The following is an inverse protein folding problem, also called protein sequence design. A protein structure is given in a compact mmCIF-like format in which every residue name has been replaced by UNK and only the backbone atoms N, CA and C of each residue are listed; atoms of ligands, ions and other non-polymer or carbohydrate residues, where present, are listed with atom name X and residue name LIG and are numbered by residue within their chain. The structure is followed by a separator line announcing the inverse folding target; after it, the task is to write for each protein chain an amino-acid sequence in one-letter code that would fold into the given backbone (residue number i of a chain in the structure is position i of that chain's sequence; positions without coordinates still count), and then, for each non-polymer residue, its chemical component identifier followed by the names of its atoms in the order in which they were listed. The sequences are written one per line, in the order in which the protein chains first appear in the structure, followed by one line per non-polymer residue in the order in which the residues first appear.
data_IF_064244062878
#
_entry.id   IF_064244062878
#
_cell.length_a   1.000
_cell.length_b   1.000
_cell.length_c   1.000
_cell.angle_alpha   90.00
_cell.angle_beta   90.00
_cell.angle_gamma   90.00
#
_symmetry.space_group_name_H-M   'P 1'
#
loop_
_entity.id
_entity.type
_entity.pdbx_description
1 polymer ?
#
# COMPACT_ATOMS: atom_id res chain seq x y z
N UNK A 1 10.50 -20.61 -24.18
CA UNK A 1 9.35 -20.65 -23.86
C UNK A 1 8.58 -18.87 -24.48
N UNK A 2 7.99 -18.72 -25.66
CA UNK A 2 7.29 -17.10 -25.59
C UNK A 2 6.52 -17.15 -24.65
N UNK A 3 6.92 -15.58 -23.86
CA UNK A 3 6.10 -15.21 -22.56
C UNK A 3 5.00 -15.68 -22.98
N UNK A 4 4.09 -15.93 -21.62
CA UNK A 4 2.51 -15.73 -21.67
C UNK A 4 2.33 -14.43 -21.74
N UNK A 5 2.17 -14.15 -23.12
CA UNK A 5 1.74 -12.33 -23.12
C UNK A 5 1.09 -11.57 -22.38
N UNK A 6 1.16 -10.74 -21.57
CA UNK A 6 -0.22 -9.88 -20.69
C UNK A 6 -0.92 -9.57 -20.89
N UNK A 7 -1.98 -9.67 -20.44
CA UNK A 7 -3.41 -9.19 -21.25
C UNK A 7 -3.62 -8.42 -21.76
N UNK A 8 -2.51 -7.16 -21.33
CA UNK A 8 -2.60 -6.15 -21.20
C UNK A 8 -1.09 -5.42 -21.98
N UNK A 9 -0.89 -4.39 -23.30
CA UNK A 9 0.44 -4.33 -23.60
C UNK A 9 1.22 -3.21 -22.39
N UNK A 10 2.06 -2.81 -22.59
CA UNK A 10 3.22 -2.09 -21.72
C UNK A 10 2.60 -0.56 -22.34
N UNK A 11 1.85 -0.13 -23.03
CA UNK A 11 1.31 1.28 -23.23
C UNK A 11 -0.38 1.58 -22.41
N UNK A 12 -0.91 0.58 -22.18
CA UNK A 12 -1.76 0.22 -21.52
C UNK A 12 -1.84 0.16 -19.89
N UNK A 13 -0.52 -0.44 -19.60
CA UNK A 13 -0.40 -0.57 -18.23
C UNK A 13 0.59 0.91 -17.29
N UNK A 14 1.06 1.34 -18.20
CA UNK A 14 1.49 3.14 -17.84
C UNK A 14 0.19 3.54 -17.74
N UNK A 15 -0.70 3.67 -18.30
CA UNK A 15 -1.87 4.73 -17.77
C UNK A 15 -2.22 4.80 -16.53
N UNK A 16 -1.91 3.82 -15.69
CA UNK A 16 -1.90 3.75 -13.90
C UNK A 16 -0.97 3.75 -13.17
N UNK A 17 -1.27 4.79 -12.40
CA UNK A 17 -0.10 5.44 -11.82
C UNK A 17 0.08 3.86 -10.51
N UNK A 18 0.67 3.10 -11.31
CA UNK A 18 2.22 1.91 -10.42
C UNK A 18 2.98 1.85 -10.36
N UNK A 19 3.66 1.50 -9.05
CA UNK A 19 4.62 1.87 -8.93
C UNK A 19 5.58 0.35 -8.49
N UNK A 20 6.40 0.00 -9.23
CA UNK A 20 7.35 -1.06 -8.76
C UNK A 20 8.49 -1.03 -7.50
N UNK A 21 8.66 -1.66 -6.77
CA UNK A 21 9.49 -1.65 -5.39
C UNK A 21 10.85 -2.32 -6.04
N UNK A 22 11.52 -1.59 -5.04
CA UNK A 22 13.48 -2.13 -5.59
C UNK A 22 13.36 -2.85 -4.83
N UNK A 23 13.13 -3.38 -3.60
CA UNK A 23 13.53 -4.63 -2.62
C UNK A 23 12.24 -5.90 -3.80
N UNK A 24 11.90 -5.80 -3.69
CA UNK A 24 10.50 -7.16 -4.04
C UNK A 24 11.22 -7.62 -5.42
N UNK A 25 11.80 -6.55 -6.70
CA UNK A 25 12.18 -7.19 -7.86
C UNK A 25 13.96 -7.59 -7.91
N UNK A 26 14.23 -7.26 -6.83
CA UNK A 26 16.01 -7.06 -6.08
C UNK A 26 15.87 -8.39 -5.50
N UNK A 27 14.59 -9.10 -4.96
CA UNK A 27 14.93 -9.72 -3.96
C UNK A 27 15.23 -11.50 -4.66
N UNK A 28 16.18 -11.82 -3.45
CA UNK A 28 16.77 -12.96 -4.41
C UNK A 28 16.00 -14.51 -3.75
N UNK A 29 14.88 -14.23 -3.16
CA UNK A 29 14.41 -15.58 -2.62
C UNK A 29 14.62 -16.46 -1.37
N UNK A 30 15.25 -15.58 -0.93
CA UNK A 30 15.66 -15.67 0.48
C UNK A 30 14.84 -15.58 1.85
N UNK A 31 14.80 -16.46 2.42
CA UNK A 31 14.07 -16.16 3.70
C UNK A 31 14.77 -16.93 5.24
N UNK A 32 13.72 -16.43 6.13
CA UNK A 32 14.59 -16.69 7.45
C UNK A 32 15.65 -18.44 7.81
N UNK A 33 14.31 -19.56 7.09
CA UNK A 33 15.06 -20.47 6.72
C UNK A 33 15.72 -20.87 5.39
N UNK A 34 15.59 -20.34 4.58
CA UNK A 34 16.00 -20.51 3.57
C UNK A 34 16.91 -19.65 2.86
N UNK A 35 18.08 -20.36 2.15
CA UNK A 35 19.00 -19.37 1.03
C UNK A 35 18.26 -18.84 -0.05
N UNK A 36 19.00 -18.33 -0.89
CA UNK A 36 18.88 -17.57 -1.94
C UNK A 36 18.70 -18.51 -2.90
N UNK A 37 17.61 -18.36 -3.75
CA UNK A 37 17.12 -19.19 -5.46
C UNK A 37 17.29 -18.00 -6.12
N UNK A 38 18.11 -17.28 -6.23
CA UNK A 38 18.18 -16.18 -7.76
C UNK A 38 18.99 -15.54 -7.52
N UNK A 39 19.92 -14.38 -7.73
CA UNK A 39 20.90 -13.61 -7.56
C UNK A 39 19.64 -12.38 -7.47
N UNK A 40 20.40 -11.44 -6.23
CA UNK A 40 19.80 -10.33 -6.60
C UNK A 40 20.14 -9.51 -7.78
N UNK A 41 19.46 -8.23 -8.24
CA UNK A 41 20.00 -7.65 -9.22
C UNK A 41 20.04 -6.15 -9.16
N UNK A 42 20.58 -4.93 -9.41
CA UNK A 42 20.93 -3.63 -9.55
C UNK A 42 19.57 -3.19 -9.35
N UNK A 43 19.72 -1.51 -9.41
CA UNK A 43 18.46 -1.01 -9.69
C UNK A 43 18.68 -0.40 -11.02
N UNK A 44 19.52 -0.02 -12.08
CA UNK A 44 19.47 -0.41 -13.56
C UNK A 44 19.06 -1.06 -13.98
N UNK A 45 18.98 -2.38 -13.86
CA UNK A 45 18.13 -3.45 -14.41
C UNK A 45 16.58 -3.77 -14.22
N UNK A 46 16.48 -3.66 -12.53
CA UNK A 46 15.27 -3.03 -12.01
C UNK A 46 14.49 -2.15 -12.63
N UNK A 47 14.95 -0.77 -12.89
CA UNK A 47 14.41 0.08 -13.68
C UNK A 47 13.81 0.13 -15.13
N UNK A 48 15.11 -0.58 -15.80
CA UNK A 48 14.81 -0.90 -16.89
C UNK A 48 13.82 -2.26 -17.20
N UNK A 49 13.81 -3.33 -16.35
CA UNK A 49 12.58 -4.59 -16.62
C UNK A 49 11.49 -3.62 -16.55
N UNK A 50 11.24 -2.87 -15.52
CA UNK A 50 10.34 -2.22 -15.17
C UNK A 50 9.40 -1.51 -16.47
N UNK A 51 10.30 -0.73 -16.70
CA UNK A 51 10.23 0.25 -18.67
C UNK A 51 9.47 -1.02 -19.59
N UNK A 52 10.30 -1.99 -19.86
CA UNK A 52 9.77 -3.11 -20.57
C UNK A 52 8.41 -3.61 -20.15
N UNK A 53 7.77 -3.91 -19.00
CA UNK A 53 6.76 -4.46 -18.87
C UNK A 53 5.65 -3.25 -18.67
N UNK A 54 6.42 -2.30 -18.96
CA UNK A 54 5.35 -0.92 -19.07
C UNK A 54 4.59 -0.40 -17.26
N UNK A 55 5.23 -0.58 -16.66
CA UNK A 55 5.19 -0.16 -15.05
C UNK A 55 6.11 1.26 -15.09
N UNK A 56 4.98 2.08 -14.68
CA UNK A 56 5.80 3.51 -15.40
C UNK A 56 6.18 4.42 -13.80
N UNK A 57 6.00 3.54 -13.04
CA UNK A 57 6.65 4.36 -11.59
C UNK A 57 7.96 3.71 -11.02
N UNK A 58 8.60 3.90 -10.39
CA UNK A 58 9.72 3.05 -9.22
C UNK A 58 9.43 3.81 -7.95
N UNK A 59 10.02 2.91 -6.72
CA UNK A 59 10.28 3.27 -5.28
C UNK A 59 11.05 2.35 -5.22
N UNK A 60 12.31 3.16 -3.41
CA UNK A 60 13.13 1.99 -2.93
C UNK A 60 13.11 2.50 -0.97
N UNK A 61 13.62 1.50 -0.43
CA UNK A 61 13.92 2.21 0.78
C UNK A 61 15.91 2.83 0.36
N UNK A 62 15.88 3.38 1.08
CA UNK A 62 17.08 4.38 1.61
C UNK A 62 18.40 3.61 0.76
N UNK A 63 18.53 1.91 1.79
CA UNK A 63 19.11 1.28 1.51
C UNK A 63 19.65 0.31 1.20
N UNK A 64 18.07 -0.03 0.39
CA UNK A 64 18.07 -1.28 -1.62
C UNK A 64 19.11 -0.88 -1.95
N UNK A 65 19.54 0.77 -2.41
CA UNK A 65 20.71 1.48 -3.46
C UNK A 65 21.56 1.61 -3.38
N UNK A 66 21.30 2.31 -1.59
CA UNK A 66 22.19 3.14 -0.96
C UNK A 66 22.64 2.67 0.50
N UNK A 67 24.44 1.87 0.06
CA UNK A 67 24.75 1.58 1.36
C UNK A 67 24.88 2.19 2.53
N UNK A 68 24.06 2.04 3.85
CA UNK A 68 23.78 2.45 4.97
C UNK A 68 25.23 3.71 5.64
N UNK A 69 26.36 3.27 4.78
CA UNK A 69 27.82 3.98 5.54
C UNK A 69 27.92 5.27 4.83
N UNK A 70 27.85 5.04 3.02
CA UNK A 70 27.11 5.94 2.36
C UNK A 70 26.08 7.45 2.39
N UNK A 71 24.96 7.16 3.06
CA UNK A 71 24.04 7.94 3.62
C UNK A 71 24.70 9.27 3.83
N UNK A 72 24.30 10.34 3.40
CA UNK A 72 24.87 11.53 3.77
C UNK A 72 26.13 11.59 3.36
N UNK A 73 26.76 11.12 3.00
CA UNK A 73 28.24 11.10 2.40
C UNK A 73 28.34 11.48 1.07
N UNK A 74 29.54 12.13 0.18
CA UNK A 74 29.16 12.19 -0.99
C UNK A 74 28.91 11.07 -2.03
N UNK A 75 29.33 10.15 -1.76
CA UNK A 75 28.67 8.58 -2.61
C UNK A 75 27.19 8.93 -2.56
N UNK A 76 26.60 9.04 -1.74
CA UNK A 76 25.23 9.14 -1.77
C UNK A 76 24.84 9.84 -3.03
N UNK A 77 25.41 11.18 -3.32
CA UNK A 77 24.82 12.22 -4.20
C UNK A 77 25.34 11.11 -5.97
N UNK A 78 26.55 10.58 -5.47
CA UNK A 78 27.32 9.73 -7.52
C UNK A 78 25.67 8.51 -7.51
N UNK A 79 25.33 7.97 -6.50
CA UNK A 79 24.60 7.39 -6.66
C UNK A 79 23.15 7.35 -7.21
N UNK A 80 23.24 8.52 -6.19
CA UNK A 80 21.28 9.17 -6.91
C UNK A 80 21.56 9.96 -8.15
N UNK A 81 22.69 10.24 -8.50
CA UNK A 81 23.17 11.09 -10.04
C UNK A 81 22.57 9.30 -11.05
N UNK A 82 23.39 8.16 -10.84
CA UNK A 82 22.95 7.05 -11.77
C UNK A 82 21.58 6.54 -11.56
N UNK A 83 21.05 6.75 -10.60
CA UNK A 83 19.42 6.05 -10.20
C UNK A 83 18.88 6.96 -11.80
N UNK A 84 18.67 8.70 -11.04
CA UNK A 84 18.32 9.77 -11.84
C UNK A 84 18.34 9.53 -13.55
N UNK A 85 19.47 9.10 -13.76
CA UNK A 85 19.67 9.02 -15.00
C UNK A 85 19.45 7.42 -15.65
N UNK A 86 18.81 6.65 -14.89
CA UNK A 86 18.33 5.49 -15.65
C UNK A 86 16.42 5.77 -15.13
N UNK A 87 16.67 6.07 -14.49
CA UNK A 87 14.48 6.62 -14.27
C UNK A 87 14.84 7.59 -15.63
N UNK A 88 15.54 8.67 -16.00
CA UNK A 88 15.02 9.22 -17.25
C UNK A 88 15.41 8.41 -18.76
N UNK A 89 16.63 7.63 -19.07
CA UNK A 89 17.32 6.58 -19.92
C UNK A 89 15.70 5.91 -20.46
N UNK A 90 15.23 4.81 -19.09
CA UNK A 90 13.75 3.77 -19.02
C UNK A 90 12.08 4.75 -19.08
N UNK A 91 12.55 5.97 -19.23
CA UNK A 91 11.13 7.05 -18.95
C UNK A 91 10.61 6.43 -17.42
N UNK A 92 10.36 6.18 -16.31
CA UNK A 92 9.77 6.19 -15.22
C UNK A 92 10.60 7.14 -13.98
N UNK A 93 9.30 7.48 -13.21
CA UNK A 93 9.42 8.09 -12.24
C UNK A 93 9.50 8.06 -10.74
N UNK A 94 10.44 8.42 -10.30
CA UNK A 94 10.33 8.05 -8.76
C UNK A 94 9.39 8.50 -8.01
N UNK A 95 8.28 7.67 -7.58
CA UNK A 95 6.89 7.86 -7.11
C UNK A 95 7.17 7.87 -5.17
N UNK A 96 7.97 7.44 -4.89
CA UNK A 96 8.08 7.16 -3.14
C UNK A 96 9.36 6.85 -2.82
N UNK A 97 9.77 7.44 -1.89
CA UNK A 97 11.21 6.61 -0.80
C UNK A 97 10.52 6.25 0.65
N UNK A 98 11.28 5.05 0.78
CA UNK A 98 11.09 4.53 2.01
C UNK A 98 12.31 4.73 3.25
N UNK A 99 12.74 5.58 4.62
CA UNK A 99 13.41 5.23 5.21
C UNK A 99 13.42 3.92 6.20
N UNK A 100 14.59 3.15 5.62
CA UNK A 100 14.38 1.79 6.15
C UNK A 100 15.07 2.58 7.55
N UNK A 101 14.53 2.22 8.97
CA UNK A 101 14.46 2.75 10.01
C UNK A 101 14.29 1.43 11.12
N UNK A 102 14.23 0.00 10.06
CA UNK A 102 14.58 -0.80 11.18
C UNK A 102 15.64 -1.52 10.73
N UNK A 103 16.34 -0.96 10.29
CA UNK A 103 18.32 -1.41 10.08
C UNK A 103 18.86 -1.57 11.26
N UNK A 104 20.09 -2.32 11.37
CA UNK A 104 20.54 -3.21 12.46
C UNK A 104 20.74 -2.15 13.11
N UNK A 105 21.70 -0.86 12.73
CA UNK A 105 21.98 0.04 13.43
C UNK A 105 21.00 0.81 14.64
N UNK A 106 19.46 0.79 14.05
CA UNK A 106 18.54 1.34 14.44
C UNK A 106 17.34 -0.20 15.06
N UNK A 107 17.76 -0.95 15.19
CA UNK A 107 16.85 -2.01 15.16
C UNK A 107 16.23 -2.22 16.57
N UNK A 108 17.19 -1.71 17.79
CA UNK A 108 16.21 -1.43 19.41
C UNK A 108 14.55 -0.35 19.03
N UNK A 109 13.80 -0.22 18.63
CA UNK A 109 12.88 0.36 18.07
C UNK A 109 12.92 1.72 17.05
N UNK A 110 14.15 1.59 16.55
CA UNK A 110 14.59 3.03 15.70
C UNK A 110 13.74 3.72 16.10
N UNK A 111 13.66 4.45 15.72
CA UNK A 111 12.82 6.02 15.81
C UNK A 111 12.46 6.45 17.28
N UNK A 112 12.08 5.46 17.90
CA UNK A 112 11.36 5.31 19.22
C UNK A 112 12.51 4.89 20.38
N UNK A 113 14.17 4.52 19.70
CA UNK A 113 14.67 3.35 20.68
C UNK A 113 14.63 4.54 22.11
N UNK A 114 15.11 4.06 23.19
CA UNK A 114 15.79 4.37 24.32
C UNK A 114 17.12 4.59 24.23
N UNK A 115 17.44 4.78 23.61
CA UNK A 115 18.92 5.19 23.15
C UNK A 115 18.36 6.69 22.60
N UNK A 116 18.97 7.85 22.86
CA UNK A 116 18.74 9.25 22.59
C UNK A 116 19.67 9.08 21.40
N UNK A 117 21.45 8.49 21.33
CA UNK A 117 21.78 8.26 20.27
C UNK A 117 21.31 7.38 19.09
N UNK A 118 20.60 6.56 19.17
CA UNK A 118 19.72 5.20 18.63
C UNK A 118 18.51 6.57 17.74
N UNK A 119 18.11 7.68 18.45
CA UNK A 119 17.02 8.37 18.35
C UNK A 119 17.23 9.66 17.21
N UNK A 120 18.19 9.82 17.58
CA UNK A 120 19.33 11.06 16.89
C UNK A 120 19.58 10.15 15.30
N UNK A 121 20.43 9.40 14.88
CA UNK A 121 20.87 8.57 13.90
C UNK A 121 19.24 8.24 13.74
N UNK A 122 18.26 7.74 14.07
CA UNK A 122 17.03 7.53 13.42
C UNK A 122 16.49 8.91 12.70
N UNK A 123 16.50 9.96 13.27
CA UNK A 123 16.12 11.74 13.16
C UNK A 123 16.82 11.66 11.77
N UNK A 124 18.42 11.31 11.74
CA UNK A 124 18.91 11.53 10.78
C UNK A 124 18.77 11.27 9.28
N UNK A 125 18.33 9.47 9.80
CA UNK A 125 17.61 8.89 8.50
C UNK A 125 16.50 9.78 7.60
N UNK A 126 15.48 10.18 8.51
CA UNK A 126 14.01 10.29 7.50
C UNK A 126 14.50 11.62 7.18
N UNK A 127 15.35 12.54 7.52
CA UNK A 127 15.90 13.82 7.01
C UNK A 127 16.22 13.59 5.57
N UNK A 128 17.39 12.50 6.08
CA UNK A 128 18.14 12.19 4.41
C UNK A 128 17.25 11.65 3.52
N UNK A 129 15.95 11.01 4.30
CA UNK A 129 15.43 10.25 3.10
C UNK A 129 14.31 11.40 2.68
N UNK A 130 13.75 12.46 3.40
CA UNK A 130 13.31 13.79 2.64
C UNK A 130 14.60 14.36 1.59
N UNK A 131 15.87 14.42 1.59
CA UNK A 131 16.50 15.08 0.58
C UNK A 131 16.97 13.97 -0.38
N UNK A 132 16.40 12.50 -0.23
CA UNK A 132 16.53 11.60 -1.65
C UNK A 132 15.34 11.81 -1.96
N UNK A 133 14.96 11.80 -1.65
CA UNK A 133 12.74 11.57 -2.21
C UNK A 133 12.80 13.29 -3.04
N UNK A 134 12.98 14.62 -3.08
CA UNK A 134 13.24 15.70 -3.32
C UNK A 134 14.17 15.33 -4.55
N UNK A 135 15.33 14.89 -4.63
CA UNK A 135 16.29 14.73 -5.22
C UNK A 135 16.11 13.83 -6.45
N UNK A 136 15.44 12.66 -6.63
CA UNK A 136 15.12 11.43 -6.98
C UNK A 136 13.39 12.58 -7.77
N UNK A 137 12.59 13.41 -7.14
CA UNK A 137 11.24 14.31 -7.80
C UNK A 137 10.23 12.99 -7.00
N UNK A 138 10.52 12.34 -5.55
CA UNK A 138 9.23 11.27 -5.42
C UNK A 138 7.97 12.84 -5.10
N UNK A 139 7.30 12.16 -4.78
CA UNK A 139 6.30 12.56 -4.57
C UNK A 139 5.91 12.72 -2.76
N UNK A 140 6.26 11.04 -2.04
CA UNK A 140 6.00 10.68 -1.58
C UNK A 140 6.92 10.12 -0.30
N UNK A 141 7.03 10.24 1.16
CA UNK A 141 8.19 9.52 1.84
C UNK A 141 7.25 8.37 2.90
N UNK A 142 7.05 7.39 2.82
CA UNK A 142 6.70 6.69 3.57
C UNK A 142 7.53 5.91 4.69
N UNK A 143 6.95 5.69 6.12
CA UNK A 143 7.86 5.10 7.31
C UNK A 143 6.43 3.97 7.81
N UNK A 144 7.75 2.84 7.71
CA UNK A 144 7.26 1.69 8.23
C UNK A 144 7.38 1.93 9.62
N UNK A 145 6.83 1.52 10.62
CA UNK A 145 7.84 1.71 12.07
C UNK A 145 7.49 -0.15 12.32
N UNK A 146 8.66 -0.75 11.57
CA UNK A 146 8.42 -2.26 11.63
C UNK A 146 9.16 -2.59 12.77
N UNK A 147 9.79 -2.05 13.58
CA UNK A 147 10.83 -1.97 15.09
C UNK A 147 9.79 -0.92 16.68
N UNK A 148 8.56 -0.55 15.72
CA UNK A 148 7.85 -0.10 17.20
C UNK A 148 7.09 -0.60 17.85
N UNK A 149 7.63 -1.09 18.92
CA UNK A 149 6.96 -2.47 19.72
C UNK A 149 7.99 -3.03 20.53
N UNK A 150 7.68 -4.52 20.86
CA UNK A 150 8.40 -4.94 22.18
C UNK A 150 8.11 -6.35 21.37
N UNK A 151 9.18 -7.21 22.21
CA UNK A 151 8.80 -8.95 22.34
C UNK A 151 8.17 -9.35 23.50
N UNK A 152 8.77 -8.12 24.78
CA UNK A 152 7.91 -8.93 26.18
C UNK A 152 7.34 -7.48 26.89
N UNK A 153 6.22 -7.72 26.95
CA UNK A 153 5.52 -6.41 27.62
C UNK A 153 5.99 -6.01 28.97
N UNK A 154 6.12 -4.33 29.09
CA UNK A 154 6.95 -3.94 30.05
C UNK A 154 8.28 -3.37 29.65
N UNK A 155 8.70 -4.04 28.20
CA UNK A 155 10.07 -3.90 28.00
C UNK A 155 10.52 -2.28 27.75
N UNK A 156 9.52 -1.63 27.12
CA UNK A 156 9.68 -0.57 26.72
C UNK A 156 8.34 -0.14 27.51
N UNK A 157 8.73 1.85 27.44
CA UNK A 157 7.54 2.95 27.88
C UNK A 157 7.06 3.32 26.73
N UNK A 158 5.53 2.92 26.55
CA UNK A 158 4.72 3.08 25.12
C UNK A 158 4.81 4.41 24.83
N UNK A 159 3.96 5.38 25.89
CA UNK A 159 3.59 6.44 26.27
C UNK A 159 4.82 7.61 25.67
N UNK A 160 6.31 7.15 26.38
CA UNK A 160 7.18 8.23 25.51
C UNK A 160 7.60 7.33 24.11
N UNK A 161 7.70 6.15 23.89
CA UNK A 161 8.32 5.59 22.40
C UNK A 161 6.72 5.93 21.69
N UNK A 162 5.74 6.67 21.74
CA UNK A 162 5.18 7.50 20.68
C UNK A 162 5.59 8.74 20.50
N UNK A 163 6.12 9.41 21.59
CA UNK A 163 6.38 10.70 21.62
C UNK A 163 7.73 10.99 21.03
N UNK A 164 8.88 9.83 20.91
CA UNK A 164 9.70 9.46 20.12
C UNK A 164 9.74 9.35 18.85
N UNK A 165 8.69 8.42 18.19
CA UNK A 165 7.70 8.26 17.25
C UNK A 165 7.45 9.60 16.44
N UNK A 166 6.51 10.49 17.29
CA UNK A 166 6.26 11.84 17.08
C UNK A 166 7.07 12.60 16.29
N UNK A 167 8.35 12.51 17.42
CA UNK A 167 9.74 13.52 17.18
C UNK A 167 10.36 13.48 15.96
N UNK A 168 10.37 12.46 15.43
CA UNK A 168 11.32 11.92 14.39
C UNK A 168 10.46 12.11 13.20
N UNK A 169 8.62 12.18 13.14
CA UNK A 169 8.10 12.58 12.49
C UNK A 169 7.96 13.97 12.05
N UNK A 170 7.74 14.46 13.30
CA UNK A 170 8.03 16.26 12.91
C UNK A 170 9.22 16.68 12.54
N UNK A 171 10.72 16.06 12.60
CA UNK A 171 11.70 16.80 12.36
C UNK A 171 12.11 16.34 10.81
N UNK A 172 11.52 15.18 10.44
CA UNK A 172 11.35 14.78 8.57
C UNK A 172 10.63 15.77 8.33
N UNK A 173 8.82 16.59 9.06
CA UNK A 173 8.20 17.00 8.28
C UNK A 173 8.75 18.87 8.33
N UNK A 174 9.14 19.09 9.10
CA UNK A 174 10.41 20.25 9.48
C UNK A 174 11.17 20.16 8.54
N UNK A 175 12.01 19.37 8.06
CA UNK A 175 13.25 19.01 6.88
C UNK A 175 12.83 19.10 5.71
N UNK A 176 11.09 19.05 5.71
CA UNK A 176 10.84 18.59 4.33
C UNK A 176 10.20 20.32 3.68
N UNK A 177 9.52 20.90 4.50
CA UNK A 177 9.57 22.19 4.67
C UNK A 177 10.24 23.44 4.42
N UNK A 178 11.42 23.08 5.13
CA UNK A 178 13.08 24.36 4.60
C UNK A 178 13.56 23.21 3.06
N UNK A 179 13.54 22.16 2.92
CA UNK A 179 13.90 21.82 1.59
C UNK A 179 13.10 22.04 0.47
N UNK A 180 11.85 22.14 0.95
CA UNK A 180 10.81 22.55 -0.77
C UNK A 180 10.54 23.66 -0.59
N UNK A 181 10.64 24.49 0.48
CA UNK A 181 10.73 26.37 0.15
C UNK A 181 12.08 26.41 -0.31
N UNK A 182 13.15 25.66 -0.28
CA UNK A 182 14.54 26.19 -0.81
C UNK A 182 14.48 25.60 -2.42
N UNK A 183 13.89 24.50 -2.66
CA UNK A 183 13.80 24.16 -4.24
C UNK A 183 12.44 24.54 -4.21
N UNK A 184 11.78 25.60 -4.22
CA UNK A 184 10.44 25.58 -5.26
C UNK A 184 9.34 24.56 -5.63
N UNK A 185 9.52 23.70 -4.41
CA UNK A 185 8.81 22.28 -4.30
C UNK A 185 7.87 22.17 -3.51
N UNK A 186 6.52 21.38 -4.02
CA UNK A 186 5.82 20.86 -2.67
C UNK A 186 6.49 19.98 -2.00
N UNK A 187 5.98 20.59 -0.79
CA UNK A 187 6.36 18.97 0.06
C UNK A 187 6.24 18.28 0.05
N UNK A 188 6.47 16.94 0.47
CA UNK A 188 6.46 15.42 0.32
C UNK A 188 5.04 15.08 0.96
N UNK A 189 4.04 13.80 0.69
CA UNK A 189 3.23 13.72 1.39
C UNK A 189 3.67 12.40 2.24
N UNK A 190 3.98 12.98 3.53
CA UNK A 190 4.49 11.51 4.49
C UNK A 190 3.74 10.65 4.94
N UNK A 191 3.65 9.43 4.85
CA UNK A 191 2.94 8.64 5.06
C UNK A 191 3.31 7.24 5.32
N UNK A 192 2.18 6.85 6.62
CA UNK A 192 2.51 5.82 7.63
C UNK A 192 1.79 4.75 7.66
N UNK A 193 2.53 3.39 7.23
CA UNK A 193 2.35 2.32 7.14
C UNK A 193 2.32 1.12 8.28
N UNK A 194 1.16 0.98 8.21
CA UNK A 194 0.93 0.19 9.78
C UNK A 194 1.29 -1.69 9.54
N UNK A 195 1.45 -1.97 10.49
CA UNK A 195 2.24 -3.64 10.25
C UNK A 195 1.67 -4.46 11.67
N UNK A 196 0.96 -5.65 11.74
CA UNK A 196 0.23 -5.83 12.95
C UNK A 196 1.24 -6.46 14.24
N UNK A 197 2.36 -7.30 13.74
CA UNK A 197 3.30 -8.06 14.30
C UNK A 197 4.12 -8.04 13.43
N UNK A 198 5.37 -8.26 13.53
CA UNK A 198 6.47 -8.91 12.58
C UNK A 198 7.45 -7.40 12.08
N UNK A 199 8.55 -7.53 12.52
CA UNK A 199 9.36 -8.26 13.15
C UNK A 199 8.82 -8.84 14.43
N UNK A 200 8.03 -7.54 15.42
CA UNK A 200 8.16 -8.11 16.91
C UNK A 200 7.02 -8.45 17.05
N UNK A 201 6.50 -9.01 18.34
CA UNK A 201 5.59 -9.45 18.66
C UNK A 201 4.32 -8.68 19.08
N UNK A 202 4.81 -7.29 19.65
CA UNK A 202 3.60 -6.59 19.59
C UNK A 202 4.18 -5.30 18.64
N UNK A 203 3.29 -4.72 18.19
CA UNK A 203 3.49 -3.22 17.80
C UNK A 203 2.26 -2.39 17.82
N UNK A 204 2.92 -1.07 18.94
CA UNK A 204 2.34 -0.16 19.17
C UNK A 204 1.33 0.53 17.98
N UNK A 205 1.53 0.45 16.78
CA UNK A 205 0.44 1.17 16.01
C UNK A 205 0.11 0.34 14.61
N UNK A 206 -0.52 -0.86 15.64
CA UNK A 206 -0.76 -2.00 14.38
C UNK A 206 -1.90 -2.28 13.17
N UNK A 207 -2.44 -0.81 12.99
CA UNK A 207 -3.46 -0.67 11.93
C UNK A 207 -3.47 0.44 11.52
N UNK A 208 -4.59 1.18 10.34
CA UNK A 208 -4.34 2.46 10.02
C UNK A 208 -5.39 2.96 10.69
N UNK A 209 -5.89 2.16 11.36
CA UNK A 209 -7.38 2.91 12.64
C UNK A 209 -5.94 3.56 13.96
N UNK A 210 -4.82 2.79 14.33
CA UNK A 210 -3.93 2.74 15.32
C UNK A 210 -3.01 3.98 14.83
N UNK A 211 -2.99 4.34 13.64
CA UNK A 211 -2.42 5.08 12.98
C UNK A 211 -2.83 6.62 12.71
N UNK A 212 -4.48 6.64 12.30
CA UNK A 212 -5.29 7.74 12.68
C UNK A 212 -5.49 8.27 13.62
N UNK A 213 -5.89 7.53 14.68
CA UNK A 213 -5.34 8.36 16.14
C UNK A 213 -4.41 8.87 16.25
N UNK A 214 -3.30 7.83 16.24
CA UNK A 214 -1.85 8.38 16.51
C UNK A 214 -1.49 10.17 15.59
N UNK A 215 -1.96 9.61 14.53
CA UNK A 215 -1.80 11.52 13.61
C UNK A 215 -3.07 12.46 14.41
N UNK A 216 -3.99 11.98 14.57
CA UNK A 216 -4.90 12.59 15.55
C UNK A 216 -4.62 13.26 17.04
N UNK A 217 -3.42 12.82 17.93
CA UNK A 217 -3.35 12.78 19.15
C UNK A 217 -2.90 14.06 19.68
N UNK A 218 -2.03 14.97 18.67
CA UNK A 218 -1.59 16.25 19.23
C UNK A 218 -0.45 16.07 18.89
N UNK A 219 0.55 15.04 18.70
CA UNK A 219 1.66 14.50 19.18
C UNK A 219 2.50 15.60 18.05
N UNK A 220 2.05 15.36 16.70
CA UNK A 220 2.77 15.90 15.43
C UNK A 220 2.23 17.23 15.39
N UNK A 221 3.14 18.20 14.68
CA UNK A 221 2.85 19.73 14.99
C UNK A 221 2.76 19.84 13.34
N UNK A 222 3.15 19.15 12.38
CA UNK A 222 2.59 19.06 11.03
C UNK A 222 1.64 17.86 10.52
N UNK A 223 0.54 18.00 10.96
CA UNK A 223 -0.27 16.55 10.64
C UNK A 223 -1.23 16.62 9.51
N UNK A 224 -1.05 17.62 8.81
CA UNK A 224 -1.57 17.81 7.85
C UNK A 224 -0.94 17.24 6.52
N UNK A 225 0.39 17.38 6.72
CA UNK A 225 1.40 16.45 6.06
C UNK A 225 1.75 15.26 5.87
N UNK A 226 1.25 14.35 7.29
CA UNK A 226 0.54 13.35 7.30
C UNK A 226 -0.28 12.32 7.39
N UNK A 227 -0.11 11.30 6.72
CA UNK A 227 -1.10 10.70 6.09
C UNK A 227 -1.15 9.10 6.17
N UNK A 228 -1.38 8.11 5.69
CA UNK A 228 -1.62 6.74 5.40
C UNK A 228 -1.14 6.47 4.32
N UNK A 229 -0.06 5.37 4.14
CA UNK A 229 -0.26 3.98 3.37
C UNK A 229 -0.43 2.97 3.78
N UNK A 230 -1.68 2.49 3.51
CA UNK A 230 -2.92 1.57 4.18
C UNK A 230 -1.83 0.13 3.11
N UNK A 231 -1.60 -0.77 3.94
CA UNK A 231 -1.31 -2.09 3.20
C UNK A 231 -2.06 -3.00 3.13
N UNK A 232 -2.94 -3.51 1.81
CA UNK A 232 -4.02 -4.65 1.87
C UNK A 232 -4.05 -6.01 3.10
N UNK A 233 -2.77 -6.64 2.72
CA UNK A 233 -2.37 -7.74 3.75
C UNK A 233 -2.07 -7.39 5.02
N UNK A 234 -1.58 -6.23 5.35
CA UNK A 234 -1.45 -5.91 6.68
C UNK A 234 -2.38 -6.18 7.77
N UNK A 235 -3.56 -5.26 6.97
CA UNK A 235 -5.19 -5.55 7.72
C UNK A 235 -5.53 -6.61 7.58
N UNK A 236 -5.59 -7.86 6.66
CA UNK A 236 -6.12 -8.91 7.12
C UNK A 236 -5.03 -9.82 7.85
N UNK A 237 -3.91 -9.26 8.04
CA UNK A 237 -3.22 -10.13 9.33
C UNK A 237 -3.85 -9.97 10.77
N UNK A 238 -4.27 -8.69 10.92
CA UNK A 238 -4.74 -8.41 12.16
C UNK A 238 -6.46 -9.03 12.18
N UNK A 239 -6.64 -9.12 11.19
CA UNK A 239 -8.36 -10.02 10.98
C UNK A 239 -9.02 -8.77 10.80
N UNK A 240 -8.51 -7.59 10.52
CA UNK A 240 -9.88 -6.48 9.84
C UNK A 240 -10.62 -6.80 8.47
N UNK A 241 -11.10 -5.75 8.18
CA UNK A 241 -11.22 -5.48 6.41
C UNK A 241 -10.73 -4.50 6.16
N UNK A 242 -10.22 -4.76 4.79
CA UNK A 242 -9.27 -3.56 4.47
C UNK A 242 -9.95 -2.36 3.81
N UNK A 243 -11.26 -2.44 3.34
CA UNK A 243 -11.94 -1.68 2.67
C UNK A 243 -12.66 -1.02 3.69
N UNK A 244 -13.26 -1.04 4.73
CA UNK A 244 -13.19 -0.33 6.12
C UNK A 244 -12.15 0.31 6.43
N UNK A 245 -11.01 -0.16 6.89
CA UNK A 245 -9.68 0.57 6.97
C UNK A 245 -9.56 1.95 5.84
N UNK A 246 -9.57 1.27 4.67
CA UNK A 246 -9.86 2.67 3.65
C UNK A 246 -10.77 3.69 3.75
N UNK A 247 -11.78 3.25 3.83
CA UNK A 247 -13.08 4.11 4.00
C UNK A 247 -13.24 5.19 4.82
N UNK A 248 -12.14 5.10 6.27
CA UNK A 248 -11.91 5.52 7.49
C UNK A 248 -10.95 6.66 6.60
N UNK A 249 -9.65 6.10 6.53
CA UNK A 249 -8.87 6.78 6.01
C UNK A 249 -9.09 7.89 4.54
N UNK A 250 -10.51 7.66 3.88
CA UNK A 250 -11.02 8.13 3.10
C UNK A 250 -11.64 9.03 3.28
N UNK A 251 -12.67 8.79 4.71
CA UNK A 251 -13.69 9.78 5.54
C UNK A 251 -12.20 11.03 6.17
N UNK A 252 -11.39 10.95 6.77
CA UNK A 252 -10.16 11.39 7.16
C UNK A 252 -9.58 12.43 5.94
N UNK A 253 -9.71 12.30 4.91
CA UNK A 253 -8.89 12.84 3.90
C UNK A 253 -7.18 12.41 4.38
N UNK A 254 -6.96 11.32 4.60
CA UNK A 254 -5.76 10.72 5.01
C UNK A 254 -5.38 9.49 4.26
N UNK A 255 -5.56 9.12 3.40
CA UNK A 255 -5.71 8.14 2.46
C UNK A 255 -4.34 8.81 1.06
N UNK A 256 -3.29 8.63 1.60
CA UNK A 256 -2.10 9.68 0.51
C UNK A 256 -1.21 8.47 -0.40
N UNK A 257 -1.34 7.24 0.12
CA UNK A 257 -0.71 6.49 -0.52
C UNK A 257 -1.40 4.94 -0.28
N UNK A 258 -1.19 3.44 -1.31
CA UNK A 258 -1.34 2.56 -1.18
C UNK A 258 -0.77 1.35 -1.54
N UNK A 259 -0.25 0.04 -0.78
CA UNK A 259 0.30 -0.61 -0.79
C UNK A 259 -0.57 -2.32 -1.52
N UNK A 260 -0.49 -2.46 -1.83
CA UNK A 260 -1.55 -3.43 -3.24
C UNK A 260 -0.56 -4.58 -3.12
N UNK A 261 -1.27 -6.29 -2.40
CA UNK A 261 -0.60 -7.53 -2.29
C UNK A 261 -1.95 -7.88 -2.44
N UNK A 262 -1.80 -9.42 -1.95
CA UNK A 262 -2.88 -10.59 -1.31
C UNK A 262 -2.17 -11.42 -0.29
N UNK A 263 -2.77 -12.03 0.41
CA UNK A 263 -2.41 -13.14 1.25
C UNK A 263 -3.83 -13.72 2.39
N UNK A 264 -3.29 -14.25 3.20
CA UNK A 264 -4.34 -15.15 3.47
C UNK A 264 -4.68 -14.39 5.44
N UNK A 265 -5.77 -14.16 5.42
CA UNK A 265 -6.59 -13.55 7.36
C UNK A 265 -5.86 -13.96 8.15
N UNK A 266 -5.30 -13.28 8.97
CA UNK A 266 -4.52 -14.09 10.49
C UNK A 266 -3.41 -14.60 9.79
N UNK A 267 -2.66 -14.87 9.04
CA UNK A 267 -1.29 -15.47 8.81
C UNK A 267 -0.36 -14.16 8.59
N UNK A 268 0.97 -14.66 8.21
CA UNK A 268 2.25 -13.92 8.30
C UNK A 268 2.40 -13.35 7.23
N UNK A 269 2.76 -11.88 6.72
CA UNK A 269 3.10 -11.40 5.78
C UNK A 269 3.78 -12.08 4.44
N UNK A 270 2.54 -12.26 3.59
CA UNK A 270 3.76 -13.70 2.03
C UNK A 270 3.18 -12.55 0.99
N UNK A 271 3.17 -11.46 1.32
CA UNK A 271 3.15 -10.43 0.06
C UNK A 271 2.63 -10.89 -1.54
N UNK A 272 2.06 -12.13 -1.82
CA UNK A 272 1.34 -12.47 -2.94
C UNK A 272 1.00 -11.39 -3.91
N UNK A 273 0.34 -11.34 -4.71
CA UNK A 273 0.27 -10.68 -6.49
C UNK A 273 -1.25 -10.65 -5.43
N UNK A 274 -1.59 -8.98 -6.14
CA UNK A 274 -3.14 -9.04 -5.99
C UNK A 274 -4.16 -9.75 -6.65
N UNK A 275 -5.29 -10.26 -6.08
CA UNK A 275 -6.32 -10.87 -6.73
C UNK A 275 -5.75 -12.28 -6.71
N UNK A 276 -5.30 -12.90 -6.15
CA UNK A 276 -5.22 -14.58 -5.91
C UNK A 276 -5.95 -14.98 -5.16
N UNK A 277 -6.05 -14.70 -3.80
CA UNK A 277 -6.74 -15.40 -2.54
C UNK A 277 -7.80 -14.56 -2.59
N UNK A 278 -7.78 -13.05 -2.69
CA UNK A 278 -9.46 -12.33 -1.99
C UNK A 278 -10.08 -11.40 -3.72
N UNK A 279 -10.32 -12.26 -4.52
CA UNK A 279 -10.72 -11.29 -6.08
C UNK A 279 -11.89 -10.47 -5.93
N UNK A 280 -12.67 -11.15 -4.91
CA UNK A 280 -14.01 -10.12 -4.64
C UNK A 280 -13.86 -9.46 -3.60
N UNK A 281 -13.02 -9.93 -2.91
CA UNK A 281 -13.23 -8.07 -1.62
C UNK A 281 -11.70 -7.12 -2.12
N UNK A 282 -10.81 -7.57 -3.11
CA UNK A 282 -10.45 -6.32 -3.72
C UNK A 282 -11.38 -6.12 -4.53
N UNK A 283 -12.24 -6.62 -5.70
CA UNK A 283 -13.13 -5.86 -6.30
C UNK A 283 -14.43 -4.75 -5.82
N UNK A 284 -14.41 -5.28 -4.41
CA UNK A 284 -15.22 -4.10 -3.49
C UNK A 284 -14.52 -3.04 -3.05
N UNK A 285 -13.00 -3.16 -2.61
CA UNK A 285 -12.01 -2.45 -2.32
C UNK A 285 -11.93 -1.33 -3.27
N UNK A 286 -11.70 -2.04 -4.94
CA UNK A 286 -11.45 -1.20 -6.15
C UNK A 286 -12.91 -0.51 -6.12
N UNK A 287 -13.89 -0.55 -5.96
CA UNK A 287 -15.28 0.01 -6.23
C UNK A 287 -14.85 1.18 -5.11
N UNK A 288 -14.82 1.01 -3.44
CA UNK A 288 -14.92 2.25 -3.16
C UNK A 288 -13.95 3.65 -3.37
N UNK A 289 -12.54 2.81 -3.59
CA UNK A 289 -11.67 3.56 -4.00
C UNK A 289 -11.94 4.44 -5.50
N UNK A 290 -12.32 3.46 -6.46
CA UNK A 290 -12.86 4.68 -7.70
C UNK A 290 -13.85 5.42 -7.21
N UNK A 291 -15.21 4.90 -6.57
CA UNK A 291 -16.47 5.90 -6.47
C UNK A 291 -16.25 7.05 -5.32
N UNK A 292 -15.09 7.50 -4.71
CA UNK A 292 -14.33 8.37 -3.89
C UNK A 292 -13.28 8.89 -4.92
N UNK A 293 -13.00 8.66 -6.28
CA UNK A 293 -11.97 9.34 -7.05
C UNK A 293 -10.34 9.12 -6.41
N UNK A 294 -9.92 8.46 -6.10
CA UNK A 294 -8.97 7.96 -5.96
C UNK A 294 -8.72 6.73 -6.89
N UNK A 295 -7.82 7.47 -7.74
CA UNK A 295 -6.94 6.56 -9.02
C UNK A 295 -5.51 6.19 -8.45
N UNK A 296 -4.79 6.20 -7.39
CA UNK A 296 -3.50 5.96 -6.78
C UNK A 296 -2.99 7.20 -6.29
N UNK A 297 -1.37 6.88 -5.59
CA UNK A 297 -0.86 5.97 -6.13
C UNK A 297 -1.03 4.52 -5.36
N UNK A 298 -0.88 3.78 -6.17
CA UNK A 298 -0.54 2.04 -6.18
C UNK A 298 0.59 1.53 -6.24
N UNK A 299 1.06 1.05 -5.28
CA UNK A 299 2.35 0.55 -5.07
C UNK A 299 2.25 -1.24 -4.94
N UNK A 300 3.10 -1.91 -5.71
CA UNK A 300 2.93 -3.65 -5.62
C UNK A 300 4.19 -3.48 -4.12
N UNK A 301 3.49 -3.66 -3.23
CA UNK A 301 4.29 -4.57 -2.31
C UNK A 301 3.96 -5.92 -2.22
N UNK A 302 4.41 -6.75 -3.48
CA UNK A 302 4.62 -7.68 -4.03
C UNK A 302 5.72 -8.37 -3.96
N UNK A 303 5.97 -9.57 -3.42
CA UNK A 303 7.31 -10.36 -3.55
C UNK A 303 7.14 -11.85 -4.34
N UNK A 304 7.87 -12.05 -5.59
CA UNK A 304 7.55 -12.68 -6.32
C UNK A 304 7.86 -14.69 -5.73
N UNK A 305 7.41 -15.17 -5.42
CA UNK A 305 7.19 -16.27 -5.15
C UNK A 305 9.10 -16.92 -5.06
N UNK A 306 9.09 -17.23 -4.12
CA UNK A 306 11.09 -17.83 -4.15
C UNK A 306 11.64 -18.91 -5.14
N UNK A 307 10.49 -19.92 -5.39
CA UNK A 307 10.85 -20.78 -6.39
C UNK A 307 10.68 -19.99 -7.96
N UNK A 308 10.54 -18.75 -7.99
CA UNK A 308 9.99 -17.99 -9.40
C UNK A 308 11.80 -17.79 -9.47
N UNK A 309 11.91 -18.42 -11.02
CA UNK A 309 13.34 -17.48 -11.74
C UNK A 309 13.36 -16.11 -11.52
N UNK A 310 14.71 -15.91 -11.78
CA UNK A 310 15.10 -14.22 -12.36
C UNK A 310 14.40 -14.31 -13.79
N UNK A 311 14.22 -14.54 -14.64
CA UNK A 311 13.65 -14.06 -16.13
C UNK A 311 11.69 -14.20 -15.62
N UNK A 312 11.57 -15.66 -14.47
CA UNK A 312 10.16 -15.50 -14.35
C UNK A 312 9.22 -14.29 -13.09
N UNK A 313 10.45 -13.58 -12.53
CA UNK A 313 10.16 -12.60 -12.00
C UNK A 313 9.40 -11.34 -12.66
N UNK A 314 10.12 -10.80 -14.18
CA UNK A 314 10.08 -9.82 -14.79
C UNK A 314 8.86 -10.40 -15.70
N UNK A 315 8.84 -11.83 -16.22
CA UNK A 315 8.30 -12.44 -17.73
C UNK A 315 6.70 -12.88 -17.58
N UNK A 316 6.28 -12.71 -15.53
CA UNK A 316 5.25 -13.31 -15.35
C UNK A 316 5.04 -12.93 -14.48
N UNK A 317 5.48 -13.14 -13.01
CA UNK A 317 5.45 -12.33 -11.90
C UNK A 317 4.53 -11.02 -11.72
N UNK A 318 5.61 -9.89 -11.99
CA UNK A 318 5.13 -8.38 -12.00
C UNK A 318 4.03 -8.42 -13.35
N UNK A 319 4.48 -8.54 -14.67
CA UNK A 319 3.07 -8.41 -15.69
C UNK A 319 1.77 -9.05 -14.97
N UNK A 320 2.26 -9.76 -14.30
CA UNK A 320 0.60 -10.82 -14.13
C UNK A 320 -0.25 -10.11 -12.81
N UNK A 321 0.49 -9.57 -11.75
CA UNK A 321 0.27 -8.65 -10.87
C UNK A 321 -0.49 -7.60 -11.37
N UNK A 322 0.28 -6.86 -12.47
CA UNK A 322 -0.43 -5.67 -12.86
C UNK A 322 -1.43 -5.71 -13.54
N UNK A 323 -1.58 -6.76 -14.55
CA UNK A 323 -2.84 -7.35 -15.31
C UNK A 323 -4.14 -7.33 -14.62
N UNK A 324 -3.96 -8.01 -13.35
CA UNK A 324 -4.98 -8.73 -12.17
C UNK A 324 -5.65 -6.98 -11.52
N UNK A 325 -4.68 -6.50 -11.65
CA UNK A 325 -5.13 -4.79 -11.10
C UNK A 325 -5.69 -4.35 -11.84
N UNK A 326 -5.49 -4.10 -12.89
CA UNK A 326 -5.93 -3.54 -14.12
C UNK A 326 -7.59 -4.37 -14.51
N UNK A 327 -7.54 -5.27 -14.72
CA UNK A 327 -9.07 -5.81 -14.65
C UNK A 327 -9.64 -6.06 -13.54
N UNK A 328 -9.83 -6.21 -12.57
CA UNK A 328 -10.31 -6.00 -11.22
C UNK A 328 -10.87 -4.46 -11.07
N UNK A 329 -9.78 -3.41 -11.55
CA UNK A 329 -10.41 -2.34 -11.41
C UNK A 329 -11.24 -1.70 -12.61
N UNK A 330 -10.69 -2.11 -14.10
CA UNK A 330 -11.80 -1.86 -14.68
C UNK A 330 -13.24 -2.83 -14.28
N UNK A 331 -13.13 -3.93 -13.43
CA UNK A 331 -14.32 -4.45 -13.59
C UNK A 331 -15.07 -3.69 -12.20
N UNK A 332 -14.57 -3.24 -11.25
CA UNK A 332 -14.86 -2.16 -10.49
C UNK A 332 -15.50 -0.52 -10.86
N UNK A 333 -15.06 -0.35 -12.19
CA UNK A 333 -15.78 1.03 -13.09
C UNK A 333 -17.46 -0.11 -13.76
N UNK A 334 -17.35 -1.18 -14.34
CA UNK A 334 -18.18 -2.03 -14.46
C UNK A 334 -19.53 -2.19 -13.59
N UNK A 335 -18.89 -2.50 -12.33
CA UNK A 335 -20.11 -2.08 -10.70
C UNK A 335 -20.72 -1.01 -10.69
N UNK A 336 -19.88 -0.05 -11.07
CA UNK A 336 -20.32 1.38 -10.64
C UNK A 336 -21.31 1.91 -11.70
N UNK A 337 -21.26 1.46 -12.88
CA UNK A 337 -22.12 1.33 -14.09
C UNK A 337 -23.16 0.75 -13.98
N UNK A 338 -22.75 -0.53 -13.29
CA UNK A 338 -24.08 -1.44 -13.30
C UNK A 338 -25.42 -0.90 -12.86
N UNK A 339 -26.64 -1.19 -13.56
CA UNK A 339 -27.86 -0.56 -13.91
C UNK A 339 -28.38 -1.28 -12.71
N UNK A 340 -28.18 -2.46 -12.29
CA UNK A 340 -28.73 -3.33 -11.17
C UNK A 340 -28.39 -3.02 -9.80
N UNK A 341 -26.88 -3.03 -9.80
CA UNK A 341 -26.52 -1.99 -8.84
C UNK A 341 -27.06 -0.72 -8.72
N UNK A 342 -27.44 0.22 -9.38
CA UNK A 342 -27.24 1.37 -9.35
C UNK A 342 -28.74 1.29 -9.08
N UNK A 343 -29.70 0.72 -9.50
CA UNK A 343 -31.48 0.56 -9.09
C UNK A 343 -31.36 0.19 -7.87
N UNK A 344 -31.05 -0.97 -7.50
CA UNK A 344 -30.84 -1.12 -5.73
C UNK A 344 -30.32 -0.25 -4.70
N UNK A 345 -29.22 0.30 -5.32
CA UNK A 345 -28.56 0.95 -4.38
C UNK A 345 -29.42 2.58 -4.05
N UNK A 346 -29.80 2.96 -4.94
CA UNK A 346 -30.81 3.95 -4.95
C UNK A 346 -32.34 3.38 -4.15
N UNK A 347 -32.86 2.32 -4.33
CA UNK A 347 -33.92 2.00 -3.92
C UNK A 347 -33.56 2.13 -2.34
N UNK A 348 -32.26 1.15 -1.88
CA UNK A 348 -31.95 1.42 -0.27
C UNK A 348 -31.62 2.58 0.31
N UNK A 349 -31.44 3.82 -0.27
CA UNK A 349 -30.86 5.00 0.24
C UNK A 349 -31.84 5.92 -0.11
N UNK A 350 -33.10 5.27 -0.66
CA UNK A 350 -34.45 6.17 -1.01
C UNK A 350 -35.37 5.43 0.74
N UNK A 351 -35.47 4.75 0.82
CA UNK A 351 -35.92 3.91 1.67
C UNK A 351 -37.76 3.22 1.17
N UNK A 352 -38.05 2.60 2.05
CA UNK A 352 -39.51 2.80 1.71
C UNK A 352 -40.21 3.88 2.37
N UNK A 353 -41.65 3.77 1.82
CA UNK A 353 -42.71 4.41 1.92
C UNK A 353 -42.87 4.61 3.52
N UNK A 354 -42.95 5.18 4.15
CA UNK A 354 -43.02 4.71 5.47
C UNK A 354 -44.18 6.17 6.25
N UNK A 355 -44.95 6.41 6.81
CA UNK A 355 -45.51 7.48 7.47
C UNK A 355 -46.18 7.00 8.81
N UNK A 356 -45.80 6.05 9.67
CA UNK A 356 -45.79 5.78 11.00
C UNK A 356 -44.49 7.08 11.73
N UNK A 357 -44.89 7.37 13.12
CA UNK A 357 -44.15 7.47 13.72
C UNK A 357 -42.73 7.17 14.35
N UNK A 358 -41.22 7.84 14.83
CA UNK A 358 -40.34 7.46 14.53
C UNK A 358 -40.14 5.96 15.65
N UNK A 359 -41.11 6.23 16.69
CA UNK A 359 -40.70 4.89 17.38
C UNK A 359 -41.05 3.80 17.42
N UNK A 360 -41.84 3.70 16.05
CA UNK A 360 -42.87 2.59 15.81
C UNK A 360 -41.74 1.61 14.86
N UNK A 361 -41.29 0.66 15.78
CA UNK A 361 -40.48 -0.54 15.03
C UNK A 361 -40.89 -2.00 14.46
N UNK A 362 -42.00 -2.24 14.77
CA UNK A 362 -42.55 -3.00 14.16
C UNK A 362 -43.41 -2.61 12.45
N UNK A 363 -43.65 -1.27 12.65
CA UNK A 363 -44.27 -0.62 11.38
C UNK A 363 -42.83 -0.16 10.52
N UNK A 364 -41.67 0.18 11.15
CA UNK A 364 -40.60 0.36 10.24
C UNK A 364 -40.04 -0.74 9.83
N UNK A 365 -39.63 -2.03 10.30
CA UNK A 365 -39.17 -3.43 10.01
C UNK A 365 -39.99 -3.58 8.72
N UNK A 366 -41.45 -4.14 9.01
CA UNK A 366 -41.96 -4.47 7.91
C UNK A 366 -41.65 -3.88 6.97
N UNK A 367 -41.90 -2.18 6.47
CA UNK A 367 -41.45 -1.33 5.51
C UNK A 367 -40.47 -1.90 4.46
N UNK A 368 -39.81 -2.00 5.79
CA UNK A 368 -37.76 -1.89 4.72
C UNK A 368 -37.56 -3.36 4.76
N UNK A 369 -38.62 -4.13 5.31
CA UNK A 369 -37.67 -6.29 5.25
C UNK A 369 -37.51 -6.26 3.88
N UNK A 370 -38.30 -5.69 2.65
CA UNK A 370 -38.01 -6.26 1.58
C UNK A 370 -36.99 -5.60 0.69
N UNK A 371 -36.91 -4.34 1.30
CA UNK A 371 -35.43 -3.23 0.69
C UNK A 371 -34.18 -3.89 1.28
N UNK A 372 -34.29 -4.71 2.50
CA UNK A 372 -32.92 -5.74 3.00
C UNK A 372 -32.34 -6.15 2.01
N UNK A 373 -33.31 -6.95 1.37
CA UNK A 373 -33.19 -8.34 0.55
C UNK A 373 -32.28 -7.71 -0.97
N UNK A 374 -31.87 -6.60 -1.10
CA UNK A 374 -31.24 -5.72 -2.22
C UNK A 374 -29.79 -5.89 -1.79
N UNK A 375 -29.33 -5.49 -0.88
CA UNK A 375 -28.09 -6.10 -0.24
C UNK A 375 -27.51 -7.22 -1.19
N UNK A 376 -28.79 -8.51 -0.64
CA UNK A 376 -28.01 -9.52 -1.32
C UNK A 376 -27.91 -9.84 -2.56
N UNK A 377 -28.65 -9.13 -3.92
CA UNK A 377 -28.79 -9.36 -5.21
C UNK A 377 -27.65 -8.11 -5.40
N UNK A 378 -27.19 -6.75 -4.95
CA UNK A 378 -25.81 -6.49 -5.38
C UNK A 378 -24.84 -7.33 -4.68
N UNK A 379 -24.87 -8.20 -3.08
CA UNK A 379 -23.75 -8.53 -3.69
C UNK A 379 -23.73 -9.84 -4.55
N UNK A 380 -24.74 -10.23 -4.89
CA UNK A 380 -24.86 -11.31 -6.16
C UNK A 380 -24.59 -11.04 -7.42
N UNK A 381 -24.45 -9.69 -7.53
CA UNK A 381 -24.39 -8.70 -8.75
C UNK A 381 -23.00 -8.52 -8.87
N UNK A 382 -22.42 -8.08 -8.13
CA UNK A 382 -20.40 -8.15 -7.78
C UNK A 382 -20.12 -9.32 -8.22
N UNK A 383 -20.07 -11.00 -7.24
CA UNK A 383 -19.98 -12.08 -8.44
C UNK A 383 -20.36 -12.17 -9.36
N UNK A 384 -21.54 -12.13 -10.25
CA UNK A 384 -21.51 -12.01 -11.30
C UNK A 384 -20.52 -11.06 -12.28
N UNK A 385 -20.95 -10.07 -12.09
CA UNK A 385 -19.09 -8.86 -12.38
C UNK A 385 -17.54 -10.08 -12.75
N UNK A 386 -17.72 -10.54 -11.55
CA UNK A 386 -16.38 -11.00 -11.40
C UNK A 386 -15.90 -11.95 -12.13
N UNK A 387 -17.26 -12.61 -12.38
CA UNK A 387 -17.15 -13.89 -12.84
C UNK A 387 -17.29 -13.61 -14.75
N UNK A 388 -18.28 -12.90 -14.54
CA UNK A 388 -17.95 -12.54 -16.53
C UNK A 388 -19.53 -12.41 -16.76
N UNK A 389 -20.14 -13.17 -15.60
CA UNK A 389 -21.69 -13.94 -16.10
C UNK A 389 -23.00 -12.78 -16.47
N UNK A 390 -22.73 -11.59 -15.72
CA UNK A 390 -23.18 -10.57 -16.55
C UNK A 390 -23.13 -10.46 -17.72
N UNK A 391 -22.04 -10.81 -18.73
CA UNK A 391 -21.90 -11.11 -19.83
C UNK A 391 -22.76 -11.82 -20.68
N UNK A 392 -23.26 -12.92 -20.21
CA UNK A 392 -24.41 -13.79 -20.52
C UNK A 392 -23.05 -15.07 -20.90
N UNK A 393 -22.09 -14.87 -20.22
CA UNK A 393 -21.46 -16.12 -19.94
C UNK A 393 -21.97 -16.66 -18.65
N UNK A 394 -22.64 -17.90 -19.17
CA UNK A 394 -23.11 -18.73 -17.75
C UNK A 394 -21.81 -19.43 -17.49
N UNK A 395 -21.65 -19.44 -15.85
CA UNK A 395 -21.04 -20.47 -15.69
C UNK A 395 -22.12 -21.12 -15.04
N UNK A 396 -21.93 -22.39 -15.87
CA UNK A 396 -22.68 -23.46 -15.04
C UNK A 396 -22.01 -24.06 -13.52
N UNK A 397 -22.50 -23.58 -12.43
CA UNK A 397 -22.14 -24.00 -11.13
C UNK A 397 -21.97 -25.81 -11.10
N UNK A 398 -22.23 -26.40 -12.04
CA UNK A 398 -22.25 -27.57 -12.30
C UNK A 398 -20.82 -28.22 -12.87
N UNK A 399 -19.85 -27.23 -13.63
CA UNK A 399 -18.42 -27.34 -13.37
C UNK A 399 -17.62 -27.29 -12.54
N UNK A 400 -18.13 -27.22 -11.48
CA UNK A 400 -17.30 -27.12 -9.80
C UNK A 400 -17.59 -27.95 -8.79
N UNK A 401 -18.10 -28.83 -9.23
CA UNK A 401 -18.09 -30.16 -8.46
C UNK A 401 -17.90 -32.09 -9.28
#
# INVERSE_FOLDING_TARGET
MKACGGAYSPEIRRKYFISGPQWAAAYDGSALFHAPTRPSIGFEDVIRHYSEIGIGHWCTHDTDVIPAEALGAPKQAEILNRIQAALNKYGLKCSMVTAETFHHAVWAAGPAAESPHVREYAKFRVRNNVDIGHTLGASFAVYWPGTLGYYVQGAVEETETLRWYAEALNAACEHDLEVSTKHGRSPLKHCLEAKPFEPQAEILLPTSDAMLAFISSGLLTHAEMVGLNPEYLHELMWGAAPRAALARALVAGKLFHFDINDGYRLKHDVDIGIGLVNPLDWLNVLVLLRSHNYTGPFNLDYKPPRTTSQFGVFEVSFPSAVDRFITLWEMAGEAIADPVIREATAALQAGADYSGGPHDVQAITAAHRELLTLHELIAHRLVQILWGAHKGRVFSIHSLV
#
